data_IF_356659578365
#
_entry.id   IF_356659578365
#
_cell.length_a   1.000
_cell.length_b   1.000
_cell.length_c   1.000
_cell.angle_alpha   90.00
_cell.angle_beta   90.00
_cell.angle_gamma   90.00
#
_symmetry.space_group_name_H-M   'P 1'
#
loop_
_entity.id
_entity.type
_entity.pdbx_description
1 polymer ?
#
# COMPACT_ATOMS: atom_id res chain seq x y z
N UNK A 1 4.31 -5.04 4.17
CA UNK A 1 6.33 -5.44 4.82
C UNK A 1 7.15 -4.28 4.09
N UNK A 2 7.66 -4.37 2.73
CA UNK A 2 8.57 -4.13 2.20
C UNK A 2 9.29 -2.28 2.80
N UNK A 3 8.49 -1.64 2.81
CA UNK A 3 8.54 -0.14 2.95
C UNK A 3 9.52 -0.12 4.39
N UNK A 4 9.05 -1.03 5.27
CA UNK A 4 9.96 -1.34 6.28
C UNK A 4 11.46 -1.69 6.18
N UNK A 5 11.14 -2.93 5.45
CA UNK A 5 12.59 -3.54 4.95
C UNK A 5 13.44 -2.30 4.36
N UNK A 6 12.96 -1.51 3.03
CA UNK A 6 13.52 -0.54 2.43
C UNK A 6 13.81 0.87 3.28
N UNK A 7 13.64 0.59 4.24
CA UNK A 7 13.80 1.80 5.34
C UNK A 7 15.17 1.80 6.47
N UNK A 8 14.63 0.17 6.65
CA UNK A 8 15.95 -0.47 7.34
C UNK A 8 17.43 -0.52 6.83
N UNK A 9 17.46 -0.88 5.39
CA UNK A 9 18.26 -1.35 4.43
C UNK A 9 19.08 -0.11 3.84
N UNK A 10 18.45 1.14 4.05
CA UNK A 10 18.58 2.80 3.85
C UNK A 10 20.08 3.06 4.31
N UNK A 11 19.73 2.45 5.66
CA UNK A 11 21.01 3.15 6.62
C UNK A 11 22.24 1.72 6.90
N UNK A 12 21.94 0.59 5.98
CA UNK A 12 22.72 0.03 6.31
C UNK A 12 23.97 -0.05 4.64
N UNK A 13 23.28 -0.11 3.70
CA UNK A 13 23.65 -0.62 2.27
C UNK A 13 23.45 1.19 1.53
N UNK A 14 24.25 2.53 1.66
CA UNK A 14 24.14 3.54 0.98
C UNK A 14 24.34 2.81 -0.40
N UNK A 15 24.95 2.42 -1.05
CA UNK A 15 25.33 2.05 -2.49
C UNK A 15 24.16 1.47 -3.22
N UNK A 16 22.95 1.31 -2.30
CA UNK A 16 21.67 0.87 -3.08
C UNK A 16 20.79 1.89 -2.78
N UNK A 17 20.90 3.01 -2.25
CA UNK A 17 19.93 4.10 -2.03
C UNK A 17 19.23 4.70 -3.33
N UNK A 18 19.51 5.17 -4.25
CA UNK A 18 19.18 6.00 -4.90
C UNK A 18 18.67 5.15 -5.71
N UNK A 19 19.40 4.11 -6.42
CA UNK A 19 19.43 3.18 -7.43
C UNK A 19 18.05 1.64 -7.30
N UNK A 20 17.84 1.31 -6.12
CA UNK A 20 17.27 0.35 -5.73
C UNK A 20 16.41 0.87 -4.37
N UNK A 21 16.92 0.87 -3.45
CA UNK A 21 15.78 1.66 -2.62
C UNK A 21 15.10 2.64 -2.53
N UNK A 22 15.11 3.64 -3.21
CA UNK A 22 14.15 4.73 -3.46
C UNK A 22 13.28 4.21 -4.12
N UNK A 23 13.74 3.85 -5.60
CA UNK A 23 12.69 2.97 -6.32
C UNK A 23 11.81 2.37 -6.46
N UNK A 24 12.35 1.60 -5.43
CA UNK A 24 11.27 0.15 -4.31
C UNK A 24 10.60 0.70 -3.67
N UNK A 25 10.80 1.86 -3.31
CA UNK A 25 9.24 3.02 -1.71
C UNK A 25 8.54 3.67 -2.72
N UNK A 26 9.19 4.44 -3.71
CA UNK A 26 8.12 5.15 -4.69
C UNK A 26 7.04 3.98 -5.34
N UNK A 27 7.47 2.74 -5.86
CA UNK A 27 6.92 1.78 -6.51
C UNK A 27 5.51 1.43 -5.48
N UNK A 28 6.07 1.29 -4.11
CA UNK A 28 4.95 0.78 -3.21
C UNK A 28 4.08 2.03 -2.75
N UNK A 29 4.58 3.23 -2.96
CA UNK A 29 3.71 4.55 -2.86
C UNK A 29 2.78 4.55 -4.03
N UNK A 30 2.93 4.36 -5.25
CA UNK A 30 2.47 3.66 -6.36
C UNK A 30 1.52 2.81 -6.15
N UNK A 31 1.92 1.81 -5.87
CA UNK A 31 1.26 0.50 -5.33
C UNK A 31 -0.16 1.04 -4.17
N UNK A 32 0.02 2.02 -2.86
CA UNK A 32 -0.99 2.03 -2.33
C UNK A 32 -2.01 3.09 -2.72
N UNK A 33 -1.75 3.72 -4.35
CA UNK A 33 -2.30 4.84 -4.72
C UNK A 33 -3.41 3.97 -5.53
N UNK A 34 -2.92 2.93 -6.74
CA UNK A 34 -3.39 2.02 -7.15
C UNK A 34 -4.55 1.22 -6.59
N UNK A 35 -3.84 0.17 -5.60
CA UNK A 35 -5.13 -0.78 -4.85
C UNK A 35 -4.96 -0.45 -3.55
N UNK A 36 -5.51 0.63 -3.19
CA UNK A 36 -5.33 1.47 -1.52
C UNK A 36 -6.55 0.51 -0.80
N UNK A 37 -7.48 -0.01 -1.63
CA UNK A 37 -8.74 -0.75 -1.11
C UNK A 37 -7.33 -2.40 -0.18
N UNK A 38 -5.76 -2.62 -0.82
CA UNK A 38 -5.36 -3.63 -0.51
C UNK A 38 -4.50 -3.25 0.80
N UNK A 39 -4.35 -1.91 1.37
CA UNK A 39 -3.05 -1.47 2.25
C UNK A 39 -4.62 -1.06 3.15
N UNK A 40 -4.41 -1.49 4.36
CA UNK A 40 -4.87 -1.15 5.57
C UNK A 40 -4.32 -0.51 6.04
N UNK A 41 -4.83 0.78 7.40
CA UNK A 41 -4.08 1.45 8.34
C UNK A 41 -2.81 1.34 8.44
N UNK A 42 -2.33 0.35 9.14
CA UNK A 42 -0.95 -0.37 9.62
C UNK A 42 0.16 0.14 8.19
N UNK A 43 -0.41 -0.59 7.46
CA UNK A 43 0.45 -0.90 5.74
C UNK A 43 0.59 0.88 5.34
N UNK A 44 -0.57 1.33 5.64
CA UNK A 44 -0.22 2.96 5.49
C UNK A 44 0.61 3.94 6.06
N UNK A 45 0.45 3.41 7.65
CA UNK A 45 1.62 3.95 8.48
C UNK A 45 2.90 3.70 8.34
N UNK A 46 3.14 2.49 8.25
CA UNK A 46 4.36 2.09 7.64
C UNK A 46 4.91 2.38 6.52
N UNK A 47 4.72 2.75 5.73
CA UNK A 47 5.04 3.46 4.64
C UNK A 47 4.85 4.91 4.73
N UNK A 48 4.31 5.92 5.17
CA UNK A 48 4.80 6.85 5.68
C UNK A 48 6.06 6.90 7.08
N UNK A 49 5.83 5.99 7.74
CA UNK A 49 7.30 6.00 8.58
C UNK A 49 8.31 5.61 7.85
N UNK A 50 8.37 4.85 6.77
CA UNK A 50 9.78 4.47 6.01
C UNK A 50 9.88 6.49 4.91
N UNK A 51 9.16 7.00 5.02
CA UNK A 51 9.16 8.45 4.04
C UNK A 51 9.83 9.28 4.91
N UNK A 52 9.64 9.06 6.32
CA UNK A 52 10.16 9.70 7.34
C UNK A 52 11.26 9.61 7.82
N UNK A 53 11.77 7.96 7.94
CA UNK A 53 13.20 7.69 8.03
C UNK A 53 13.71 8.44 7.43
N UNK A 54 13.49 8.43 5.63
CA UNK A 54 14.19 8.68 4.71
C UNK A 54 14.59 10.05 5.00
N UNK A 55 13.34 11.28 5.39
CA UNK A 55 13.62 12.72 5.28
C UNK A 55 13.37 13.06 3.80
N UNK A 56 12.19 12.18 3.01
CA UNK A 56 12.65 12.47 1.51
C UNK A 56 10.72 12.42 1.51
N UNK A 57 10.25 13.86 0.61
CA UNK A 57 8.94 14.09 0.30
C UNK A 57 8.68 12.87 -0.73
N UNK A 58 7.31 12.21 -0.72
CA UNK A 58 7.07 12.06 -1.52
C UNK A 58 4.96 12.49 -1.72
N UNK A 59 4.69 13.57 -2.80
CA UNK A 59 3.62 14.13 -2.85
C UNK A 59 2.46 12.89 -3.61
N UNK A 60 2.89 11.93 -4.20
CA UNK A 60 2.08 11.13 -4.31
C UNK A 60 1.20 10.27 -3.50
N UNK A 61 2.21 9.50 -2.29
CA UNK A 61 2.09 9.36 -1.08
C UNK A 61 0.70 9.68 -0.38
N UNK A 62 1.41 11.37 -0.15
CA UNK A 62 0.65 12.51 0.56
C UNK A 62 -0.61 12.37 -0.21
N UNK A 63 -0.83 12.57 -1.21
CA UNK A 63 -2.36 12.27 -1.49
C UNK A 63 -3.29 11.20 -1.51
N UNK A 64 -2.20 10.24 -1.57
CA UNK A 64 -3.33 8.59 -1.01
C UNK A 64 -3.14 8.77 0.20
N UNK A 65 -2.42 9.05 1.60
CA UNK A 65 -2.84 9.13 2.71
C UNK A 65 -4.18 10.61 3.12
N UNK A 66 -4.12 11.84 2.15
CA UNK A 66 -5.52 12.62 1.93
C UNK A 66 -6.50 11.89 1.13
N UNK A 67 -6.99 10.79 0.68
CA UNK A 67 -7.79 10.48 0.11
C UNK A 67 -8.49 8.75 0.85
N UNK A 68 -7.19 8.38 1.00
CA UNK A 68 -7.53 6.71 1.47
C UNK A 68 -7.39 6.51 2.64
N UNK A 69 -6.64 7.58 3.67
CA UNK A 69 -6.54 6.58 5.08
C UNK A 69 -7.45 7.42 6.22
N UNK A 70 -8.08 5.85 6.43
CA UNK A 70 -9.50 5.73 7.43
C UNK A 70 -8.81 5.81 8.68
N UNK A 71 -9.12 7.67 9.18
CA UNK A 71 -8.65 7.58 10.42
C UNK A 71 -9.55 7.15 11.60
N UNK A 72 -10.72 6.90 11.76
CA UNK A 72 -11.20 6.45 12.47
C UNK A 72 -11.30 4.96 12.88
N UNK A 73 -10.22 3.82 12.44
CA UNK A 73 -10.20 2.51 12.19
C UNK A 73 -8.91 2.69 12.32
N UNK A 74 -7.62 3.24 12.65
CA UNK A 74 -6.35 3.57 13.30
C UNK A 74 -6.17 3.26 13.86
N UNK A 75 -5.17 2.44 14.62
CA UNK A 75 -4.93 2.56 15.89
C UNK A 75 -4.12 3.40 16.48
N UNK A 76 -3.86 4.17 17.61
CA UNK A 76 -3.51 5.14 18.04
C UNK A 76 -1.92 4.95 17.92
N UNK A 77 -1.78 3.83 17.81
CA UNK A 77 0.15 3.67 17.19
C UNK A 77 0.05 4.59 15.90
N UNK A 78 -0.80 3.95 14.74
CA UNK A 78 -0.12 4.29 13.06
C UNK A 78 -0.56 5.49 13.46
N UNK A 79 -1.36 6.50 14.20
CA UNK A 79 -1.67 7.65 14.18
C UNK A 79 -0.54 8.64 14.84
N UNK A 80 0.00 7.87 15.81
CA UNK A 80 1.19 8.47 15.92
C UNK A 80 2.35 8.94 15.05
N UNK A 81 2.58 7.42 14.33
CA UNK A 81 3.54 7.50 13.46
C UNK A 81 3.29 8.26 11.62
N UNK A 82 2.26 8.67 11.83
CA UNK A 82 1.26 9.60 10.36
C UNK A 82 2.18 10.81 10.78
N UNK A 83 1.66 11.75 12.04
CA UNK A 83 1.57 12.68 12.61
C UNK A 83 3.49 12.90 12.49
N UNK A 84 3.93 12.16 13.12
CA UNK A 84 5.60 11.70 13.00
C UNK A 84 6.07 12.01 11.60
N UNK A 85 5.82 11.00 11.21
CA UNK A 85 5.75 11.23 9.70
C UNK A 85 5.72 12.63 8.91
N UNK A 86 4.44 13.11 9.42
CA UNK A 86 4.53 15.03 8.28
C UNK A 86 5.48 15.90 9.44
N UNK A 87 6.00 15.43 10.92
CA UNK A 87 6.69 16.29 11.56
C UNK A 87 8.21 16.55 11.12
N UNK A 88 8.56 15.01 10.28
CA UNK A 88 9.77 14.87 9.70
C UNK A 88 10.07 15.37 8.30
N UNK A 89 8.75 14.53 7.80
CA UNK A 89 8.82 14.87 6.36
C UNK A 89 8.39 16.21 5.79
N UNK A 90 9.51 16.76 4.36
CA UNK A 90 9.61 18.17 4.33
C UNK A 90 7.93 18.30 3.57
N UNK A 91 6.94 19.11 3.99
CA UNK A 91 5.73 19.97 3.02
C UNK A 91 4.75 18.82 3.56
N UNK A 92 5.08 17.69 4.15
CA UNK A 92 3.43 16.98 4.60
C UNK A 92 3.20 17.35 5.65
N UNK A 93 3.48 18.80 6.51
CA UNK A 93 2.70 19.30 7.20
C UNK A 93 1.75 19.41 6.99
N UNK A 94 1.71 20.20 5.79
CA UNK A 94 0.41 21.04 5.52
C UNK A 94 -0.74 20.21 4.78
N UNK A 95 -0.36 19.26 4.96
CA UNK A 95 -1.33 18.19 3.61
C UNK A 95 -2.56 17.79 4.96
N UNK A 96 -3.53 18.48 4.04
CA UNK A 96 -4.98 17.51 4.80
C UNK A 96 -5.08 16.40 5.69
N UNK A 97 -4.42 15.57 5.38
CA UNK A 97 -4.20 14.17 6.32
C UNK A 97 -3.95 14.78 7.54
N UNK A 98 -3.11 15.65 7.80
CA UNK A 98 -2.27 15.90 8.91
C UNK A 98 -3.65 16.53 9.98
N UNK A 99 -4.81 17.54 9.68
CA UNK A 99 -5.18 18.02 10.64
C UNK A 99 -6.35 16.97 10.63
N UNK A 100 -6.50 16.28 9.96
CA UNK A 100 -7.60 14.86 10.30
C UNK A 100 -7.46 13.97 11.25
N UNK A 101 -5.85 13.65 11.12
CA UNK A 101 -5.16 12.68 12.19
C UNK A 101 -5.43 13.67 13.76
N UNK A 102 -4.91 14.71 13.76
CA UNK A 102 -4.99 15.47 14.66
C UNK A 102 -6.71 15.33 15.70
N UNK A 103 -7.62 16.13 15.16
CA UNK A 103 -8.86 16.11 15.14
C UNK A 103 -9.17 14.33 15.48
N UNK A 104 -9.19 13.11 14.69
CA UNK A 104 -8.88 12.26 14.95
C UNK A 104 -8.93 12.15 16.42
N UNK A 105 -7.40 12.30 16.69
CA UNK A 105 -6.72 12.18 18.31
C UNK A 105 -7.67 12.89 19.34
N UNK A 106 -8.14 14.35 18.75
CA UNK A 106 -8.95 14.90 20.06
C UNK A 106 -10.27 14.31 20.88
N UNK A 107 -10.76 13.04 19.49
CA UNK A 107 -11.42 12.29 20.20
C UNK A 107 -11.39 10.88 20.91
N UNK A 108 -10.03 10.35 20.73
CA UNK A 108 -9.46 8.82 21.38
C UNK A 108 -9.11 9.50 23.27
N UNK A 109 -9.16 8.49 24.04
CA UNK A 109 -8.74 9.06 25.22
C UNK A 109 -7.92 8.90 25.21
N UNK A 110 -6.46 9.70 25.54
CA UNK A 110 -5.14 9.98 25.93
C UNK A 110 -4.65 8.74 26.66
N UNK A 111 -5.76 8.51 27.55
CA UNK A 111 -5.67 7.86 29.00
C UNK A 111 -5.07 6.06 28.50
N UNK A 112 -5.78 6.05 27.30
CA UNK A 112 -5.69 4.15 27.18
C UNK A 112 -4.30 4.36 25.65
N UNK A 113 -3.28 5.53 25.64
CA UNK A 113 -2.52 5.23 25.15
C UNK A 113 -1.53 5.06 25.88
N UNK A 114 -0.40 3.96 25.00
CA UNK A 114 0.94 3.41 25.21
C UNK A 114 1.75 4.70 25.77
N UNK A 115 2.39 4.81 26.80
CA UNK A 115 3.56 5.67 27.50
C UNK A 115 4.10 6.36 26.02
N UNK A 116 4.69 5.45 25.19
CA UNK A 116 5.63 5.83 24.26
C UNK A 116 5.22 6.46 23.17
N UNK A 117 3.73 5.60 22.72
CA UNK A 117 2.90 6.68 21.78
C UNK A 117 3.15 8.03 22.02
N UNK A 118 2.64 8.17 23.36
CA UNK A 118 1.97 9.76 23.69
C UNK A 118 3.35 10.07 23.69
N UNK A 119 4.53 10.09 24.39
CA UNK A 119 5.60 10.74 23.94
C UNK A 119 5.70 11.02 22.36
N UNK A 120 5.57 10.44 21.76
CA UNK A 120 5.94 10.74 20.43
C UNK A 120 5.39 11.08 19.68
N UNK A 121 3.72 11.18 20.13
CA UNK A 121 2.92 12.29 19.47
C UNK A 121 3.10 13.49 19.79
N UNK A 122 3.66 13.60 21.53
CA UNK A 122 3.86 15.11 21.87
C UNK A 122 4.97 16.02 21.49
N UNK A 123 6.27 14.98 21.02
CA UNK A 123 7.21 15.10 20.22
C UNK A 123 7.03 15.71 18.85
N UNK A 124 6.05 14.96 18.02
CA UNK A 124 5.64 15.09 16.99
C UNK A 124 4.52 16.67 16.87
N UNK A 125 4.09 17.15 17.52
CA UNK A 125 3.38 18.17 17.96
C UNK A 125 3.85 19.20 17.76
N UNK A 126 4.94 19.21 18.83
CA UNK A 126 5.99 20.23 19.36
C UNK A 126 6.68 20.67 18.11
N UNK A 127 7.01 19.71 16.96
CA UNK A 127 7.45 20.03 15.83
C UNK A 127 6.46 20.04 14.78
N UNK A 128 5.55 20.09 14.53
CA UNK A 128 4.68 20.72 13.62
C UNK A 128 4.23 21.74 13.97
N UNK A 129 4.08 22.25 15.16
CA UNK A 129 3.55 23.55 15.74
C UNK A 129 4.81 24.74 15.32
N UNK A 130 5.93 24.06 15.37
CA UNK A 130 7.21 25.01 14.52
C UNK A 130 7.71 25.01 13.22
N UNK A 131 6.85 24.38 12.64
CA UNK A 131 6.81 24.67 11.36
C UNK A 131 6.41 25.64 10.66
N UNK A 132 7.11 26.52 9.54
CA UNK A 132 6.37 27.06 8.65
C UNK A 132 4.76 26.75 7.72
N UNK A 133 3.64 27.64 8.04
CA UNK A 133 2.68 26.47 6.73
C UNK A 133 1.43 27.38 7.91
N UNK A 134 0.49 26.03 7.30
CA UNK A 134 -1.12 26.40 7.43
C UNK A 134 -1.14 25.37 8.96
N UNK A 135 -0.18 24.74 8.88
CA UNK A 135 -0.37 23.24 10.01
C UNK A 135 -0.05 23.80 11.32
N UNK A 136 0.55 25.32 12.07
CA UNK A 136 0.31 25.71 12.51
C UNK A 136 -0.81 26.10 13.14
N UNK A 137 -1.47 26.74 12.59
CA UNK A 137 -2.95 27.49 12.64
C UNK A 137 -3.98 26.44 12.99
N UNK A 138 -4.21 25.11 12.16
CA UNK A 138 -5.01 23.73 12.66
C UNK A 138 -4.12 23.06 13.80
N UNK A 139 -3.14 23.11 14.03
CA UNK A 139 -2.41 22.98 15.65
C UNK A 139 -3.10 23.25 16.69
N UNK A 140 -2.52 24.60 16.37
CA UNK A 140 -3.06 25.91 17.18
C UNK A 140 -4.33 25.62 17.52
N UNK A 141 -5.63 25.34 16.41
CA UNK A 141 -6.93 25.28 17.01
C UNK A 141 -7.38 24.23 17.78
N UNK A 142 -6.44 23.20 17.80
CA UNK A 142 -6.27 22.45 18.40
C UNK A 142 -5.45 22.30 19.86
N UNK A 143 -5.10 23.30 20.43
CA UNK A 143 -4.18 23.37 21.59
C UNK A 143 -4.79 23.08 22.86
N UNK A 144 -5.50 23.47 23.15
CA UNK A 144 -6.19 23.64 24.54
C UNK A 144 -6.56 22.19 24.40
N UNK A 145 -7.30 20.94 23.32
CA UNK A 145 -7.12 20.13 24.18
C UNK A 145 -5.87 18.88 23.85
N UNK A 146 -4.76 19.51 23.47
CA UNK A 146 -3.36 18.86 23.56
C UNK A 146 -3.05 18.98 24.78
N UNK A 147 -3.54 20.32 25.28
CA UNK A 147 -2.89 20.33 26.86
C UNK A 147 -4.03 20.01 27.78
N UNK A 148 -5.11 19.68 27.58
CA UNK A 148 -5.69 19.00 28.00
C UNK A 148 -5.18 17.19 28.01
N UNK A 149 -5.26 16.41 26.66
CA UNK A 149 -4.33 15.25 26.54
C UNK A 149 -2.75 15.16 27.61
N UNK A 150 -2.29 16.25 27.04
CA UNK A 150 -0.70 16.51 27.94
C UNK A 150 -1.08 16.09 29.49
N UNK A 151 -1.91 17.12 29.90
CA UNK A 151 -2.07 17.26 31.58
C UNK A 151 -2.82 15.56 32.42
N UNK A 152 -3.47 15.09 31.20
CA UNK A 152 -3.64 13.82 31.66
C UNK A 152 -2.93 12.40 31.40
N UNK A 153 -2.26 13.03 30.12
CA UNK A 153 -0.75 12.16 29.93
C UNK A 153 0.04 12.31 31.33
N UNK A 154 0.33 13.55 31.83
CA UNK A 154 1.55 13.67 32.82
C UNK A 154 1.28 13.09 34.10
N UNK A 155 -0.39 13.03 34.25
CA UNK A 155 -1.37 12.59 35.94
C UNK A 155 -1.11 11.35 35.97
N UNK A 156 -1.07 10.29 34.54
CA UNK A 156 -1.33 8.93 34.81
C UNK A 156 0.04 8.24 34.80
N UNK A 157 1.22 9.12 34.51
CA UNK A 157 2.29 8.72 34.05
C UNK A 157 2.89 8.65 35.26
N UNK A 158 2.71 7.91 36.01
CA UNK A 158 3.34 7.46 37.69
C UNK A 158 4.79 6.63 37.40
N UNK A 159 5.11 6.56 35.95
CA UNK A 159 6.23 5.64 35.26
C UNK A 159 6.80 6.24 33.96
N UNK A 160 6.76 7.49 34.16
CA UNK A 160 7.42 8.00 32.84
C UNK A 160 9.37 7.84 33.26
N UNK A 161 9.85 8.10 32.46
CA UNK A 161 11.43 7.90 32.79
C UNK A 161 11.45 9.77 32.68
N UNK A 162 12.51 10.26 33.94
CA UNK A 162 13.00 11.51 33.25
C UNK A 162 13.28 12.15 32.34
N UNK A 163 14.00 11.24 31.26
CA UNK A 163 14.10 12.01 29.80
C UNK A 163 12.23 12.08 29.33
N UNK A 164 11.75 11.25 29.41
CA UNK A 164 10.15 11.59 29.10
C UNK A 164 9.37 12.65 29.44
N UNK A 165 9.49 13.23 30.40
CA UNK A 165 8.94 14.26 31.27
C UNK A 165 9.46 15.42 30.51
N UNK A 166 11.41 15.11 30.82
CA UNK A 166 11.72 16.61 30.06
C UNK A 166 11.35 16.86 28.27
N UNK A 167 11.20 15.75 27.49
CA UNK A 167 10.53 15.91 26.57
C UNK A 167 9.75 16.30 26.70
N UNK A 168 8.40 16.07 27.39
CA UNK A 168 6.89 16.33 27.84
C UNK A 168 6.97 17.87 27.66
N UNK A 169 7.72 18.60 29.34
CA UNK A 169 7.71 19.92 29.59
C UNK A 169 8.20 20.85 28.12
N UNK A 170 9.21 20.45 27.18
CA UNK A 170 9.75 21.06 26.44
C UNK A 170 8.32 21.16 25.41
N UNK A 171 7.75 19.67 25.42
CA UNK A 171 6.34 20.41 23.80
C UNK A 171 5.45 21.21 24.66
N UNK A 172 5.42 21.29 25.70
CA UNK A 172 4.45 22.32 26.99
C UNK A 172 4.72 23.68 26.37
N UNK A 173 6.35 23.68 26.83
CA UNK A 173 7.13 25.10 26.80
C UNK A 173 7.03 25.50 25.05
N UNK A 174 6.76 24.77 23.99
CA UNK A 174 6.62 24.88 22.58
C UNK A 174 5.77 25.35 22.34
N UNK A 175 4.57 25.10 23.54
CA UNK A 175 2.85 25.06 22.84
C UNK A 175 2.54 26.39 23.52
N UNK A 176 3.05 26.87 24.65
CA UNK A 176 2.91 27.65 25.49
C UNK A 176 3.43 29.45 25.03
N UNK A 177 4.83 28.98 24.24
CA UNK A 177 5.32 29.99 23.49
C UNK A 177 4.96 30.70 22.38
N UNK A 178 3.89 29.83 22.07
CA UNK A 178 3.54 30.56 20.58
C UNK A 178 2.05 31.31 20.75
N UNK A 179 2.22 31.51 21.91
CA UNK A 179 0.93 33.07 22.50
C UNK A 179 1.17 34.55 21.66
N UNK A 180 2.39 34.34 20.70
CA UNK A 180 1.95 35.65 19.40
C UNK A 180 0.67 35.52 19.14
N UNK A 181 -0.10 36.77 20.04
CA UNK A 181 -1.02 37.39 19.41
C UNK A 181 -1.50 36.83 17.97
N UNK A 182 -2.06 36.40 17.30
CA UNK A 182 -2.72 35.92 15.91
C UNK A 182 -3.66 37.06 16.06
N UNK A 183 -3.05 38.42 15.91
CA UNK A 183 -3.69 39.33 15.21
C UNK A 183 -3.57 39.67 14.21
N UNK A 184 -4.97 39.06 13.57
CA UNK A 184 -5.33 39.65 11.96
C UNK A 184 -4.96 38.33 11.26
N UNK A 185 -4.42 36.94 11.19
CA UNK A 185 -4.92 36.11 10.58
C UNK A 185 -6.87 36.20 10.63
N UNK A 186 -7.42 36.96 10.11
CA UNK A 186 -9.26 36.60 9.67
C UNK A 186 -9.17 35.14 9.03
N UNK A 187 -9.44 34.28 10.20
CA UNK A 187 -9.97 33.00 10.12
C UNK A 187 -11.30 33.69 9.77
N UNK A 188 -11.66 33.83 8.68
CA UNK A 188 -13.16 33.76 8.30
C UNK A 188 -13.53 32.49 8.42
N UNK A 189 -14.90 32.72 9.05
CA UNK A 189 -15.75 30.70 9.59
C UNK A 189 -15.69 29.94 8.75
N UNK A 190 -15.15 28.77 9.35
CA UNK A 190 -14.53 27.57 7.78
C UNK A 190 -15.87 27.40 7.13
N UNK A 191 -14.81 26.99 5.80
CA UNK A 191 -16.20 27.77 4.99
C UNK A 191 -16.80 26.24 4.89
N UNK A 192 -18.03 26.21 5.38
CA UNK A 192 -18.90 26.04 5.14
C UNK A 192 -19.21 24.20 4.69
N UNK A 193 -18.66 23.45 5.01
CA UNK A 193 -18.70 22.23 4.80
C UNK A 193 -19.94 21.49 4.35
N UNK A 194 -20.85 22.22 3.56
CA UNK A 194 -21.86 21.77 3.28
C UNK A 194 -22.15 20.04 3.59
N UNK A 195 -22.67 20.20 4.59
CA UNK A 195 -22.82 18.52 5.23
C UNK A 195 -23.75 17.57 3.99
N UNK A 196 -22.90 17.07 3.20
CA UNK A 196 -23.17 16.16 2.80
C UNK A 196 -22.24 15.21 1.91
N UNK A 197 -20.85 14.36 2.58
CA UNK A 197 -20.69 12.99 1.91
C UNK A 197 -20.28 12.44 3.09
N UNK A 198 -20.95 11.82 4.05
CA UNK A 198 -20.84 11.09 4.59
C UNK A 198 -20.36 9.78 3.68
N UNK A 199 -18.60 9.49 3.58
CA UNK A 199 -18.05 8.18 2.96
C UNK A 199 -18.36 7.19 3.82
N UNK A 200 -19.91 6.86 3.52
CA UNK A 200 -20.76 5.52 4.14
C UNK A 200 -20.64 4.23 3.41
N UNK A 201 -19.37 3.53 3.88
CA UNK A 201 -19.06 1.97 3.45
C UNK A 201 -20.42 0.78 3.56
N UNK A 202 -21.70 2.00 3.09
CA UNK A 202 -22.69 1.13 2.80
C UNK A 202 -22.74 0.34 1.64
N UNK A 203 -22.75 -1.20 1.56
CA UNK A 203 -22.70 -2.24 0.91
C UNK A 203 -24.22 -1.31 -0.40
N UNK A 204 -23.80 -2.00 -1.66
CA UNK A 204 -24.33 -1.89 -2.32
C UNK A 204 -25.54 -2.79 -2.98
N UNK A 205 -26.83 -3.02 -2.82
CA UNK A 205 -28.05 -3.62 -2.89
C UNK A 205 -28.28 -4.05 -3.93
N UNK A 206 -27.23 -4.98 -4.45
CA UNK A 206 -27.25 -5.32 -6.20
C UNK A 206 -28.34 -7.29 -6.23
N UNK A 207 -29.31 -6.83 -6.54
CA UNK A 207 -30.35 -8.36 -6.68
C UNK A 207 -29.84 -9.68 -7.43
N UNK A 208 -29.52 -10.64 -6.95
CA UNK A 208 -30.19 -12.03 -7.38
C UNK A 208 -28.67 -12.54 -7.95
N UNK A 209 -28.12 -13.44 -7.37
CA UNK A 209 -28.23 -14.73 -7.40
C UNK A 209 -27.87 -15.58 -6.58
N UNK A 210 -28.45 -17.21 -6.66
CA UNK A 210 -27.88 -18.06 -5.21
C UNK A 210 -26.89 -18.72 -6.13
N UNK A 211 -25.96 -18.61 -5.11
CA UNK A 211 -24.98 -19.33 -4.93
C UNK A 211 -24.85 -19.70 -3.41
N UNK A 212 -24.80 -21.06 -3.44
CA UNK A 212 -25.04 -21.92 -2.37
C UNK A 212 -23.52 -22.47 -1.84
N UNK A 213 -23.07 -21.30 -0.87
CA UNK A 213 -21.74 -21.58 0.03
C UNK A 213 -21.63 -22.10 0.86
N UNK A 214 -21.62 -23.53 1.07
CA UNK A 214 -21.64 -24.06 2.44
C UNK A 214 -20.27 -23.94 3.36
N UNK A 215 -20.58 -22.93 4.86
CA UNK A 215 -19.73 -23.28 5.30
C UNK A 215 -19.36 -24.42 6.55
N UNK A 216 -18.56 -24.80 6.51
CA UNK A 216 -17.96 -25.85 6.99
C UNK A 216 -17.38 -25.34 8.58
N UNK A 217 -18.32 -25.30 9.92
CA UNK A 217 -17.45 -25.05 10.68
C UNK A 217 -16.59 -25.99 10.84
N UNK A 218 -15.56 -25.63 10.97
CA UNK A 218 -14.35 -26.14 12.42
C UNK A 218 -14.32 -25.40 13.25
N UNK A 219 -14.80 -26.51 14.51
CA UNK A 219 -14.19 -26.21 15.94
C UNK A 219 -13.23 -26.12 15.95
N UNK A 220 -12.86 -24.85 16.33
CA UNK A 220 -11.23 -24.41 16.83
C UNK A 220 -11.33 -25.03 18.55
N UNK A 221 -10.70 -26.16 19.08
CA UNK A 221 -10.19 -26.16 20.23
C UNK A 221 -9.44 -25.26 20.89
N UNK A 222 -9.76 -24.44 21.82
CA UNK A 222 -9.09 -23.73 22.38
C UNK A 222 -8.37 -24.48 23.44
N UNK A 223 -6.86 -24.42 23.58
CA UNK A 223 -6.49 -24.89 24.58
C UNK A 223 -5.96 -23.65 25.06
N UNK A 224 -6.53 -23.85 27.00
CA UNK A 224 -6.27 -23.12 27.77
C UNK A 224 -4.67 -23.50 28.47
N UNK A 225 -3.61 -22.83 28.42
CA UNK A 225 -2.72 -22.75 29.35
C UNK A 225 -2.95 -21.89 30.72
N UNK A 226 -2.74 -23.11 31.36
CA UNK A 226 -3.00 -22.59 32.96
C UNK A 226 -1.33 -21.57 33.22
N UNK A 227 -1.87 -21.10 34.08
CA UNK A 227 -0.67 -19.94 34.63
C UNK A 227 0.05 -20.39 35.29
N UNK A 228 1.46 -20.21 35.35
CA UNK A 228 2.75 -20.11 35.75
C UNK A 228 3.17 -18.99 36.19
N UNK A 229 2.59 -18.11 38.00
CA UNK A 229 3.45 -17.19 38.64
C UNK A 229 4.89 -18.10 38.51
N UNK A 230 6.19 -17.02 38.42
CA UNK A 230 7.13 -17.39 39.12
C UNK A 230 7.46 -15.73 39.74
N UNK A 231 7.61 -16.08 41.16
CA UNK A 231 7.90 -15.45 42.20
C UNK A 231 9.70 -15.43 42.00
N UNK A 232 10.26 -14.13 42.12
CA UNK A 232 11.42 -13.73 41.80
C UNK A 232 12.88 -14.93 42.64
N UNK A 233 14.07 -14.74 41.97
CA UNK A 233 15.02 -14.23 42.76
C UNK A 233 16.32 -13.13 41.70
N UNK A 234 16.33 -12.56 42.19
CA UNK A 234 17.68 -11.79 42.12
C UNK A 234 19.18 -12.37 42.26
N UNK A 235 19.70 -12.63 41.02
CA UNK A 235 21.29 -12.89 41.37
C UNK A 235 22.14 -11.81 40.54
N UNK A 236 22.70 -11.29 41.60
CA UNK A 236 23.93 -10.69 41.38
C UNK A 236 25.08 -11.32 40.67
N UNK A 237 25.64 -11.17 39.70
CA UNK A 237 26.89 -11.33 38.92
C UNK A 237 27.27 -12.97 38.39
N UNK A 238 27.32 -13.07 37.40
CA UNK A 238 29.08 -13.37 36.59
C UNK A 238 28.85 -13.49 35.28
N UNK A 239 29.59 -12.34 34.72
CA UNK A 239 30.50 -12.97 33.36
C UNK A 239 30.88 -13.85 33.21
N UNK A 240 30.58 -14.70 32.70
CA UNK A 240 31.56 -16.15 31.75
C UNK A 240 30.87 -16.30 30.21
N UNK A 241 31.95 -16.01 29.14
CA UNK A 241 31.63 -15.38 27.63
C UNK A 241 32.14 -17.36 27.43
N UNK A 242 30.93 -18.06 26.64
CA UNK A 242 31.23 -19.32 26.06
C UNK A 242 31.17 -18.85 24.52
N UNK A 243 31.61 -19.58 23.72
CA UNK A 243 32.01 -19.69 22.61
C UNK A 243 30.32 -20.28 21.73
N UNK A 244 30.33 -20.24 20.88
CA UNK A 244 28.97 -20.48 20.09
C UNK A 244 29.06 -22.24 19.39
N UNK A 245 27.81 -22.36 19.45
CA UNK A 245 27.22 -23.74 18.42
C UNK A 245 26.03 -23.20 17.43
N UNK A 246 26.26 -22.93 16.88
CA UNK A 246 25.24 -22.77 15.54
C UNK A 246 24.53 -24.40 15.14
N UNK A 247 23.22 -24.25 15.29
CA UNK A 247 22.56 -25.78 14.94
C UNK A 247 22.10 -25.05 13.55
N UNK A 248 22.27 -25.95 12.66
CA UNK A 248 21.90 -25.79 11.25
C UNK A 248 20.25 -26.91 11.24
N UNK A 249 19.59 -26.86 11.44
CA UNK A 249 18.22 -27.75 10.67
C UNK A 249 17.93 -27.67 8.92
N UNK A 250 18.79 -28.64 8.29
CA UNK A 250 18.45 -28.63 7.12
C UNK A 250 16.92 -29.63 7.25
N UNK A 251 16.08 -29.18 6.70
CA UNK A 251 14.88 -29.88 6.64
C UNK A 251 14.31 -30.55 4.80
N UNK A 252 15.16 -31.76 4.84
CA UNK A 252 14.63 -31.98 3.66
C UNK A 252 14.09 -32.31 3.51
N UNK A 253 12.58 -31.96 2.57
CA UNK A 253 11.50 -32.02 1.60
C UNK A 253 11.54 -33.50 0.84
N UNK A 254 11.16 -34.34 0.89
CA UNK A 254 11.34 -35.44 0.03
C UNK A 254 9.94 -35.67 -1.21
N UNK A 255 10.85 -35.67 -2.28
CA UNK A 255 9.78 -35.84 -3.40
C UNK A 255 9.13 -36.91 -3.23
N UNK A 256 7.41 -36.82 -3.37
CA UNK A 256 6.87 -37.48 -3.45
C UNK A 256 6.26 -37.73 -5.04
N UNK A 257 6.84 -39.07 -5.51
CA UNK A 257 6.73 -39.26 -6.69
C UNK A 257 4.88 -39.86 -7.10
N UNK A 258 4.55 -38.78 -8.16
CA UNK A 258 3.21 -38.78 -8.55
C UNK A 258 3.46 -40.26 -9.73
N UNK A 259 2.96 -41.92 -9.69
CA UNK A 259 2.80 -42.85 -10.50
C UNK A 259 1.88 -42.51 -11.04
N UNK A 260 1.81 -43.41 -12.52
CA UNK A 260 1.24 -42.86 -13.90
C UNK A 260 -0.35 -43.63 -13.38
N UNK A 261 -1.38 -43.31 -13.81
CA UNK A 261 -2.02 -44.71 -13.72
C UNK A 261 -3.00 -44.66 -15.72
N UNK A 262 -2.35 -45.08 -16.09
CA UNK A 262 -3.23 -45.94 -17.33
C UNK A 262 -4.42 -46.17 -17.24
N UNK A 263 -5.49 -44.90 -17.86
CA UNK A 263 -6.96 -45.60 -17.87
C UNK A 263 -7.52 -45.64 -18.96
N UNK A 264 -7.48 -45.98 -20.32
CA UNK A 264 -7.97 -46.58 -21.44
C UNK A 264 -10.15 -46.15 -21.73
N UNK A 265 -10.25 -45.70 -22.88
CA UNK A 265 -12.16 -45.61 -23.19
C UNK A 265 -12.65 -44.52 -22.60
N UNK A 266 -13.04 -43.47 -23.62
CA UNK A 266 -13.72 -43.96 -24.70
C UNK A 266 -14.11 -42.74 -26.03
N UNK A 267 -14.78 -43.30 -26.83
CA UNK A 267 -14.67 -43.15 -28.18
C UNK A 267 -16.18 -42.50 -28.59
N UNK A 268 -16.01 -40.90 -29.08
CA UNK A 268 -17.38 -39.80 -29.94
C UNK A 268 -17.03 -39.39 -30.57
N UNK A 269 -17.31 -39.78 -31.76
CA UNK A 269 -17.54 -39.12 -33.26
C UNK A 269 -18.40 -37.97 -33.46
N UNK A 270 -18.15 -36.80 -33.79
CA UNK A 270 -19.14 -35.96 -34.16
C UNK A 270 -18.76 -36.00 -35.45
N UNK A 271 -18.77 -36.34 -36.52
CA UNK A 271 -18.41 -35.50 -38.04
C UNK A 271 -19.67 -34.48 -38.52
N UNK A 272 -19.30 -33.32 -38.68
CA UNK A 272 -19.77 -32.53 -39.11
C UNK A 272 -19.25 -32.01 -40.44
N UNK A 273 -19.75 -32.45 -41.70
CA UNK A 273 -19.92 -32.35 -42.99
C UNK A 273 -20.38 -30.82 -43.01
N UNK A 274 -18.87 -30.15 -43.84
CA UNK A 274 -19.22 -28.65 -44.05
C UNK A 274 -18.36 -28.57 -45.50
N UNK A 275 -19.70 -29.13 -46.52
CA UNK A 275 -19.27 -28.83 -47.99
C UNK A 275 -19.47 -27.30 -48.18
N UNK A 276 -18.34 -27.09 -49.28
CA UNK A 276 -18.53 -25.17 -49.65
C UNK A 276 -17.45 -25.45 -50.49
N UNK A 277 -17.20 -25.62 -51.66
CA UNK A 277 -16.46 -25.27 -52.69
C UNK A 277 -16.50 -23.47 -53.51
N UNK A 278 -15.80 -22.85 -52.90
CA UNK A 278 -15.92 -21.02 -53.38
C UNK A 278 -14.18 -20.78 -54.03
N UNK A 279 -13.96 -21.28 -55.15
CA UNK A 279 -12.71 -20.65 -55.91
C UNK A 279 -13.26 -19.24 -56.12
N UNK A 280 -12.17 -18.18 -55.02
CA UNK A 280 -11.58 -16.93 -55.55
C UNK A 280 -10.42 -16.51 -56.24
N UNK A 281 -10.26 -16.93 -57.17
CA UNK A 281 -9.08 -15.97 -57.77
C UNK A 281 -8.61 -14.65 -57.12
N UNK A 282 -7.62 -14.40 -56.72
CA UNK A 282 -7.43 -12.75 -56.19
C UNK A 282 -6.00 -13.04 -56.24
N UNK A 283 -5.27 -12.67 -57.55
CA UNK A 283 -3.99 -12.20 -57.92
C UNK A 283 -3.87 -10.92 -57.36
N UNK A 284 -3.50 -10.72 -55.92
CA UNK A 284 -2.59 -8.89 -55.92
C UNK A 284 -1.04 -9.37 -55.10
N UNK A 285 -0.26 -8.60 -55.93
CA UNK A 285 1.32 -8.65 -55.42
C UNK A 285 1.31 -8.11 -54.24
N UNK A 286 2.26 -8.76 -53.52
CA UNK A 286 2.64 -8.20 -51.95
C UNK A 286 2.97 -6.94 -51.74
N UNK A 287 2.59 -5.68 -51.42
CA UNK A 287 2.36 -4.80 -50.89
C UNK A 287 3.61 -4.96 -49.56
N UNK A 288 4.60 -4.28 -49.59
CA UNK A 288 5.26 -4.21 -48.60
C UNK A 288 4.22 -3.56 -47.13
N UNK A 289 3.97 -4.45 -45.96
CA UNK A 289 3.26 -3.80 -45.16
C UNK A 289 3.95 -2.99 -44.33
N UNK A 290 3.27 -1.83 -43.97
CA UNK A 290 3.83 -0.64 -43.15
C UNK A 290 4.76 -1.31 -41.85
N UNK A 291 5.51 -0.91 -42.06
CA UNK A 291 6.53 -1.05 -40.83
C UNK A 291 6.00 -0.04 -40.16
N UNK A 292 6.34 -0.07 -38.45
CA UNK A 292 5.22 0.83 -37.50
C UNK A 292 6.62 1.85 -36.72
N UNK A 293 7.52 2.42 -37.87
CA UNK A 293 8.61 3.56 -38.07
C UNK A 293 7.74 4.71 -37.41
N UNK A 294 6.54 4.75 -38.46
CA UNK A 294 6.03 5.80 -38.07
C UNK A 294 4.64 5.77 -37.68
N UNK A 295 4.22 6.89 -37.19
CA UNK A 295 3.16 6.96 -35.71
C UNK A 295 1.87 7.00 -36.43
N UNK A 296 1.84 6.87 -38.04
CA UNK A 296 0.26 6.36 -39.03
C UNK A 296 -0.16 5.20 -38.71
N UNK A 297 0.85 4.52 -38.08
CA UNK A 297 0.24 2.80 -38.24
C UNK A 297 -0.45 2.59 -37.73
N UNK A 298 -0.68 3.04 -36.63
CA UNK A 298 -2.14 2.92 -35.39
C UNK A 298 -3.24 3.87 -35.58
N UNK A 299 -4.41 3.91 -36.35
CA UNK A 299 -5.26 4.45 -36.12
C UNK A 299 -6.24 4.77 -34.87
N UNK A 300 -6.20 6.04 -34.76
CA UNK A 300 -6.64 7.19 -33.21
C UNK A 300 -7.83 6.26 -32.89
N UNK A 301 -7.97 5.12 -32.67
CA UNK A 301 -9.53 4.92 -31.40
C UNK A 301 -9.47 5.83 -29.90
N UNK A 302 -10.81 6.18 -29.76
CA UNK A 302 -10.83 6.73 -28.60
C UNK A 302 -10.55 5.95 -27.65
N UNK A 303 -9.64 6.34 -26.17
CA UNK A 303 -9.44 6.06 -25.19
C UNK A 303 -10.55 5.44 -24.33
N UNK A 304 -10.41 3.87 -24.14
CA UNK A 304 -11.39 3.32 -23.53
C UNK A 304 -10.24 3.25 -22.13
N UNK A 305 -10.89 2.74 -20.83
CA UNK A 305 -9.53 2.43 -19.34
C UNK A 305 -8.61 1.61 -19.72
N UNK A 306 -8.96 -0.04 -21.00
CA UNK A 306 -8.91 -1.04 -20.64
C UNK A 306 -7.63 -1.28 -21.85
N UNK A 307 -6.65 -2.10 -21.22
CA UNK A 307 -6.03 -2.96 -22.18
C UNK A 307 -6.01 -3.79 -23.66
N UNK A 308 -5.77 -3.23 -24.74
CA UNK A 308 -5.99 -4.13 -25.97
C UNK A 308 -4.83 -4.26 -26.72
N UNK A 309 -5.56 -5.33 -27.40
CA UNK A 309 -4.49 -5.77 -28.34
C UNK A 309 -4.44 -5.39 -29.43
N UNK A 310 -3.53 -4.57 -30.32
CA UNK A 310 -3.53 -4.15 -31.19
C UNK A 310 -3.45 -4.78 -32.89
N UNK A 311 -4.18 -5.60 -32.97
CA UNK A 311 -4.29 -6.44 -34.20
C UNK A 311 -3.48 -5.80 -35.92
N UNK A 312 -3.62 -4.01 -35.80
CA UNK A 312 -3.29 -3.10 -36.99
C UNK A 312 -1.50 -3.42 -37.28
N UNK A 313 -0.73 -4.18 -35.84
CA UNK A 313 0.51 -3.74 -36.13
C UNK A 313 1.31 -4.96 -36.82
N UNK A 314 2.08 -5.01 -37.37
CA UNK A 314 3.06 -5.72 -38.05
C UNK A 314 4.00 -6.56 -37.11
N UNK A 315 4.35 -5.70 -35.77
CA UNK A 315 5.54 -6.42 -35.09
C UNK A 315 5.29 -7.61 -34.89
N UNK A 316 6.66 -7.97 -34.96
CA UNK A 316 6.81 -9.70 -34.78
C UNK A 316 6.74 -10.34 -33.06
N UNK A 317 6.07 -9.53 -31.91
CA UNK A 317 5.53 -10.01 -31.39
C UNK A 317 4.29 -9.42 -30.79
N UNK A 318 3.90 -8.82 -29.78
CA UNK A 318 2.74 -7.97 -29.04
C UNK A 318 2.28 -6.77 -29.10
N UNK A 319 1.91 -6.06 -29.78
CA UNK A 319 1.70 -4.84 -29.79
C UNK A 319 0.36 -4.48 -28.45
N UNK A 320 0.59 -4.05 -27.51
CA UNK A 320 -0.65 -3.65 -27.17
C UNK A 320 -0.31 -2.53 -26.51
N UNK A 321 -2.13 -2.04 -26.51
CA UNK A 321 -2.42 -0.54 -26.56
C UNK A 321 -2.52 -0.19 -25.25
N UNK A 322 -2.33 0.63 -24.16
CA UNK A 322 -2.98 1.15 -22.92
C UNK A 322 -3.28 2.98 -22.92
N UNK A 323 -4.24 2.97 -23.14
CA UNK A 323 -4.63 4.57 -23.12
C UNK A 323 -4.16 5.27 -24.52
N UNK A 324 -3.16 6.52 -24.14
CA UNK A 324 -2.48 6.78 -25.39
C UNK A 324 -1.08 5.96 -25.62
N UNK A 325 -0.66 5.21 -25.40
CA UNK A 325 0.43 4.52 -25.63
C UNK A 325 0.57 3.12 -25.93
N UNK A 326 1.53 2.63 -26.85
CA UNK A 326 1.90 1.66 -27.98
C UNK A 326 2.60 1.29 -26.88
N UNK A 327 2.98 -0.51 -26.83
CA UNK A 327 3.91 -0.99 -26.30
C UNK A 327 4.45 -2.30 -26.73
N UNK A 328 5.74 -2.94 -27.42
CA UNK A 328 5.89 -3.77 -28.51
C UNK A 328 6.61 -4.56 -27.41
N UNK A 329 6.02 -5.78 -27.30
CA UNK A 329 6.62 -6.84 -26.39
C UNK A 329 7.29 -8.12 -27.18
N UNK A 330 8.40 -8.30 -27.70
CA UNK A 330 8.80 -9.46 -27.93
C UNK A 330 8.85 -10.40 -27.69
N UNK A 331 7.98 -11.20 -28.86
CA UNK A 331 7.33 -12.78 -28.08
C UNK A 331 7.64 -13.69 -29.04
N UNK A 332 8.81 -14.85 -28.33
CA UNK A 332 9.68 -15.47 -29.14
C UNK A 332 8.44 -16.83 -29.75
N UNK A 333 7.56 -17.06 -28.97
CA UNK A 333 6.51 -18.02 -29.33
C UNK A 333 6.19 -18.94 -30.44
N UNK A 334 6.57 -18.44 -31.81
CA UNK A 334 6.87 -19.27 -32.69
C UNK A 334 7.73 -19.88 -33.21
N UNK A 335 8.64 -20.26 -32.15
CA UNK A 335 9.54 -21.32 -31.67
C UNK A 335 8.91 -22.69 -31.71
N UNK A 336 7.90 -23.62 -32.32
CA UNK A 336 7.70 -24.77 -31.76
C UNK A 336 7.81 -25.83 -30.58
N UNK A 337 8.87 -24.96 -29.47
CA UNK A 337 9.31 -25.77 -28.53
C UNK A 337 8.56 -25.51 -27.03
N UNK A 338 7.85 -26.58 -26.98
CA UNK A 338 7.01 -26.43 -25.45
C UNK A 338 7.82 -26.16 -23.95
N UNK A 339 8.64 -25.57 -24.01
CA UNK A 339 9.65 -25.00 -23.17
C UNK A 339 9.39 -24.23 -22.59
N UNK A 340 8.42 -23.79 -21.65
CA UNK A 340 8.49 -22.84 -20.02
C UNK A 340 8.68 -21.44 -20.55
N UNK A 341 8.19 -20.55 -21.67
CA UNK A 341 8.46 -19.17 -21.12
C UNK A 341 6.99 -18.68 -22.18
N UNK A 342 6.21 -19.11 -21.53
CA UNK A 342 4.83 -18.59 -21.73
C UNK A 342 4.50 -16.86 -21.53
N UNK A 343 4.92 -16.25 -22.73
CA UNK A 343 4.89 -14.60 -22.80
C UNK A 343 3.37 -15.04 -22.27
N UNK A 344 3.27 -13.99 -21.20
CA UNK A 344 2.11 -13.14 -20.38
C UNK A 344 0.75 -12.92 -21.24
N UNK A 345 1.18 -12.20 -22.53
CA UNK A 345 0.35 -11.92 -23.17
C UNK A 345 -0.19 -13.00 -24.03
N UNK A 346 0.61 -14.05 -24.25
CA UNK A 346 -0.37 -15.33 -24.64
C UNK A 346 -1.36 -15.98 -24.25
N UNK A 347 -0.72 -15.87 -22.91
CA UNK A 347 -1.57 -16.24 -21.93
C UNK A 347 -2.93 -15.88 -21.54
N UNK A 348 -3.07 -14.07 -21.96
CA UNK A 348 -4.18 -13.64 -21.22
C UNK A 348 -5.29 -14.20 -22.88
N UNK A 349 -4.69 -14.25 -24.12
CA UNK A 349 -5.51 -14.44 -25.11
C UNK A 349 -5.42 -16.51 -24.97
N UNK A 350 -5.11 -17.00 -24.36
CA UNK A 350 -5.43 -18.44 -24.18
C UNK A 350 -6.61 -18.48 -23.37
N UNK A 351 -6.70 -17.17 -21.83
CA UNK A 351 -7.64 -17.52 -21.46
C UNK A 351 -9.09 -17.04 -22.09
N UNK A 352 -9.53 -16.33 -22.80
CA UNK A 352 -10.88 -15.53 -22.97
C UNK A 352 -10.89 -16.06 -24.84
N UNK A 353 -11.26 -16.92 -24.93
CA UNK A 353 -11.56 -17.11 -26.65
C UNK A 353 -12.89 -15.67 -27.04
N UNK A 354 -12.11 -14.81 -26.90
CA UNK A 354 -13.60 -13.35 -27.92
C UNK A 354 -13.54 -13.80 -28.88
N UNK A 355 -14.36 -14.44 -29.73
CA UNK A 355 -14.69 -14.17 -30.88
C UNK A 355 -15.77 -13.14 -30.39
N UNK A 356 -15.50 -11.92 -30.74
CA UNK A 356 -16.26 -11.02 -30.96
C UNK A 356 -15.99 -10.04 -32.61
N UNK A 357 -16.53 -10.74 -33.22
CA UNK A 357 -16.83 -10.05 -34.95
C UNK A 357 -17.96 -9.34 -34.77
N UNK A 358 -17.82 -7.69 -34.89
CA UNK A 358 -18.77 -7.25 -35.45
C UNK A 358 -18.30 -5.86 -36.24
N UNK A 359 -18.35 -6.00 -37.93
CA UNK A 359 -18.07 -5.64 -38.72
C UNK A 359 -17.69 -4.23 -38.82
#
# INVERSE_FOLDING_TARGET
MVAGSVAQLWQVMPQLREDVLWPCLEDVAQGARFKSEDFNCQDMAAVAQAFAKLERPNEVYATVLDRCFCMPRAADRDLCYLLWAAATVPRWADSPFVGRAVLELTKRDAAQMASKDLTQLLQSLGKLLRLPGQAPARVAALRWQLQVLFLEGVRRSQSFGTKDLACLERAREALEQDEAPVAGYGLGPPPGIDGREEASCHDSPGSHSHGECHSHGHDGHSHGHDGHSHDGHSHDGHSHGHDGHSHGHSHEHSHSTCTAVISHGDAHGHQTKCEGEGTFESSTSPKEAPSCENETCCPYIRAGPEMRLNAHCSFAGHCVRMKNTFIHIPCSSFSDSESDGECAVCSFKRSRSCDDLIL
#
